data_IF_274295374850
#
_entry.id   IF_274295374850
#
_cell.length_a   1.000
_cell.length_b   1.000
_cell.length_c   1.000
_cell.angle_alpha   90.00
_cell.angle_beta   90.00
_cell.angle_gamma   90.00
#
_symmetry.space_group_name_H-M   'P 1'
#
loop_
_entity.id
_entity.type
_entity.pdbx_description
1 polymer ?
#
# COMPACT_ATOMS: atom_id res chain seq x y z
N UNK A 1 31.75 -7.29 -14.88
CA UNK A 1 30.38 -7.21 -14.38
C UNK A 1 30.02 -8.60 -13.54
N UNK A 2 30.42 -8.91 -12.07
CA UNK A 2 30.10 -10.14 -11.79
C UNK A 2 28.72 -10.51 -11.92
N UNK A 3 28.80 -11.93 -12.83
CA UNK A 3 27.23 -12.58 -12.55
C UNK A 3 26.68 -13.28 -10.88
N UNK A 4 25.84 -12.12 -10.54
CA UNK A 4 25.06 -12.15 -9.58
C UNK A 4 23.60 -13.05 -9.29
N UNK A 5 23.70 -14.66 -9.42
CA UNK A 5 22.95 -15.60 -9.90
C UNK A 5 22.03 -14.99 -8.88
N UNK A 6 20.41 -15.10 -9.02
CA UNK A 6 20.04 -14.75 -9.15
C UNK A 6 19.54 -15.79 -7.46
N UNK A 7 18.74 -14.76 -6.28
CA UNK A 7 18.72 -15.87 -5.35
C UNK A 7 17.14 -16.98 -5.26
N UNK A 8 18.11 -17.52 -4.72
CA UNK A 8 17.01 -18.84 -4.24
C UNK A 8 15.71 -18.40 -3.99
N UNK A 9 15.22 -17.26 -3.06
CA UNK A 9 14.11 -16.75 -2.71
C UNK A 9 13.19 -15.77 -3.93
N UNK A 10 14.51 -15.57 -4.68
CA UNK A 10 13.44 -15.02 -6.39
C UNK A 10 13.01 -15.68 -7.14
N UNK A 11 13.56 -17.51 -7.46
CA UNK A 11 13.00 -18.19 -7.82
C UNK A 11 11.61 -19.05 -7.21
N UNK A 12 11.88 -19.04 -6.00
CA UNK A 12 10.42 -19.54 -5.36
C UNK A 12 9.21 -18.66 -5.27
N UNK A 13 9.92 -17.38 -4.54
CA UNK A 13 8.07 -16.61 -5.35
C UNK A 13 8.16 -16.25 -6.69
N UNK A 14 9.22 -16.14 -7.71
CA UNK A 14 8.58 -16.42 -8.84
C UNK A 14 7.58 -17.48 -9.14
N UNK A 15 7.75 -18.81 -9.23
CA UNK A 15 7.39 -20.24 -8.99
C UNK A 15 5.68 -19.98 -8.66
N UNK A 16 5.84 -19.63 -7.06
CA UNK A 16 4.50 -19.36 -6.20
C UNK A 16 3.72 -18.26 -6.51
N UNK A 17 3.82 -17.51 -7.26
CA UNK A 17 3.41 -16.16 -8.11
C UNK A 17 2.91 -16.55 -9.22
N UNK A 18 3.71 -17.09 -9.94
CA UNK A 18 3.28 -17.73 -11.35
C UNK A 18 1.87 -18.75 -11.44
N UNK A 19 2.07 -19.82 -10.28
CA UNK A 19 1.14 -20.31 -10.58
C UNK A 19 0.00 -19.74 -10.26
N UNK A 20 -0.08 -19.36 -9.02
CA UNK A 20 -1.29 -18.04 -8.12
C UNK A 20 -1.43 -17.62 -9.76
N UNK A 21 -1.00 -16.74 -10.50
CA UNK A 21 -1.28 -16.09 -11.74
C UNK A 21 -2.21 -17.08 -12.56
N UNK A 22 -1.44 -18.34 -13.15
CA UNK A 22 -1.87 -19.03 -14.19
C UNK A 22 -3.20 -19.53 -13.70
N UNK A 23 -3.71 -19.69 -12.08
CA UNK A 23 -4.66 -20.03 -11.44
C UNK A 23 -6.00 -19.61 -11.49
N UNK A 24 -5.20 -17.87 -11.31
CA UNK A 24 -6.90 -17.17 -11.83
C UNK A 24 -6.75 -16.82 -12.63
N UNK A 25 -6.27 -16.58 -13.89
CA UNK A 25 -6.11 -16.73 -15.54
C UNK A 25 -6.94 -18.01 -15.59
N UNK A 26 -7.03 -18.89 -15.31
CA UNK A 26 -7.40 -20.50 -15.99
C UNK A 26 -8.91 -20.84 -15.57
N UNK A 27 -9.50 -20.42 -13.84
CA UNK A 27 -9.90 -20.79 -13.38
C UNK A 27 -10.72 -19.34 -12.38
N UNK A 28 -10.99 -18.28 -13.01
CA UNK A 28 -11.16 -17.27 -12.02
C UNK A 28 -12.73 -17.17 -11.41
N UNK A 29 -13.41 -17.80 -11.72
CA UNK A 29 -14.76 -17.85 -10.58
C UNK A 29 -14.22 -19.03 -9.55
N UNK A 30 -13.69 -19.87 -10.01
CA UNK A 30 -13.10 -21.11 -8.63
C UNK A 30 -11.78 -20.38 -7.78
N UNK A 31 -11.06 -19.45 -8.04
CA UNK A 31 -10.34 -18.77 -7.05
C UNK A 31 -11.04 -17.44 -6.30
N UNK A 32 -12.03 -16.62 -7.05
CA UNK A 32 -12.65 -15.69 -6.23
C UNK A 32 -13.73 -16.41 -5.09
N UNK A 33 -14.24 -17.83 -5.66
CA UNK A 33 -14.95 -18.16 -4.68
C UNK A 33 -13.93 -18.86 -3.48
N UNK A 34 -12.70 -19.21 -3.51
CA UNK A 34 -12.02 -19.88 -2.77
C UNK A 34 -11.50 -18.57 -1.53
N UNK A 35 -11.26 -17.55 -2.31
CA UNK A 35 -10.30 -16.56 -1.48
C UNK A 35 -11.25 -16.20 -0.77
N UNK A 36 -12.90 -15.61 -1.45
CA UNK A 36 -14.01 -15.15 -0.76
C UNK A 36 -14.70 -15.77 0.69
N UNK A 37 -14.34 -17.38 0.35
CA UNK A 37 -14.16 -17.93 1.87
C UNK A 37 -13.47 -17.98 2.60
N UNK A 38 -11.97 -17.93 1.95
CA UNK A 38 -11.09 -17.31 2.85
C UNK A 38 -11.12 -16.24 4.03
N UNK A 39 -11.65 -15.14 3.00
CA UNK A 39 -11.96 -14.05 3.66
C UNK A 39 -12.64 -13.63 4.37
N UNK A 40 -13.93 -13.97 4.39
CA UNK A 40 -15.23 -14.60 5.08
C UNK A 40 -14.50 -14.95 6.77
N UNK A 41 -13.39 -16.66 6.14
CA UNK A 41 -13.37 -17.47 7.41
C UNK A 41 -12.23 -16.17 8.31
N UNK A 42 -11.41 -15.62 7.80
CA UNK A 42 -10.82 -14.86 8.27
C UNK A 42 -11.57 -13.57 8.58
N UNK A 43 -12.23 -12.97 8.54
CA UNK A 43 -13.37 -11.88 9.07
C UNK A 43 -14.12 -12.43 10.03
N UNK A 44 -14.66 -13.31 10.21
CA UNK A 44 -15.52 -14.13 11.04
C UNK A 44 -14.74 -14.62 12.28
N UNK A 45 -13.43 -14.81 12.19
CA UNK A 45 -12.47 -15.70 13.38
C UNK A 45 -11.90 -14.49 13.88
N UNK A 46 -11.04 -13.69 12.91
CA UNK A 46 -9.76 -12.43 13.73
C UNK A 46 -9.72 -11.35 13.41
N UNK A 47 -11.26 -11.16 13.13
CA UNK A 47 -11.52 -9.69 12.91
C UNK A 47 -10.72 -8.81 14.46
N UNK A 48 -11.14 -9.73 15.93
CA UNK A 48 -10.42 -8.94 16.91
C UNK A 48 -9.14 -9.00 16.80
N UNK A 49 -8.29 -9.82 16.56
CA UNK A 49 -7.16 -10.11 16.47
C UNK A 49 -6.40 -8.83 15.64
N UNK A 50 -7.06 -8.68 14.22
CA UNK A 50 -6.22 -7.69 13.42
C UNK A 50 -6.99 -5.79 13.90
N UNK A 51 -7.84 -5.88 14.86
CA UNK A 51 -8.25 -5.13 15.28
C UNK A 51 -7.11 -4.89 16.55
N UNK A 52 -7.13 -5.45 17.92
CA UNK A 52 -5.94 -5.49 18.91
C UNK A 52 -4.59 -5.20 18.41
N UNK A 53 -4.08 -6.05 17.22
CA UNK A 53 -2.92 -6.01 16.50
C UNK A 53 -2.64 -4.59 16.09
N UNK A 54 -3.80 -3.64 15.51
CA UNK A 54 -3.21 -2.48 14.71
C UNK A 54 -3.17 -1.23 16.47
N UNK A 55 -4.24 -1.64 17.29
CA UNK A 55 -3.88 -0.96 18.46
C UNK A 55 -2.58 -1.17 19.41
N UNK A 56 -1.97 -2.04 19.06
CA UNK A 56 -0.79 -2.11 19.81
C UNK A 56 0.27 -1.49 18.97
N UNK A 57 0.20 -2.19 17.87
CA UNK A 57 0.51 -0.59 16.93
C UNK A 57 1.29 0.37 17.27
N UNK A 58 -0.01 0.93 17.21
CA UNK A 58 -0.43 2.30 16.96
C UNK A 58 -0.10 2.98 18.62
N UNK A 59 -0.08 2.02 20.17
CA UNK A 59 0.80 2.34 21.11
C UNK A 59 1.76 2.08 21.12
N UNK A 60 2.87 1.05 20.44
CA UNK A 60 4.20 1.05 20.10
C UNK A 60 4.83 2.58 19.78
N UNK A 61 3.66 2.88 18.40
CA UNK A 61 4.26 3.99 17.86
C UNK A 61 4.37 5.77 19.17
N UNK A 62 3.14 5.46 19.59
CA UNK A 62 3.10 6.74 20.56
C UNK A 62 4.25 6.49 21.72
N UNK A 63 4.55 5.16 22.16
CA UNK A 63 5.53 5.02 23.11
C UNK A 63 6.95 5.61 22.78
N UNK A 64 6.99 4.94 21.90
CA UNK A 64 8.33 5.34 20.73
C UNK A 64 8.67 6.61 21.01
N UNK A 65 7.23 7.92 20.55
CA UNK A 65 7.51 8.65 20.29
C UNK A 65 7.80 9.33 21.46
N UNK A 66 7.23 9.35 22.95
CA UNK A 66 7.33 9.42 24.44
C UNK A 66 8.61 9.31 25.21
N UNK A 67 9.17 8.36 24.31
CA UNK A 67 10.37 7.87 25.02
C UNK A 67 11.61 8.30 24.28
N UNK A 68 12.95 7.58 25.46
CA UNK A 68 14.13 7.80 25.22
C UNK A 68 14.24 7.18 23.56
N UNK A 69 14.00 6.64 23.16
CA UNK A 69 14.28 6.07 21.64
C UNK A 69 13.93 6.89 20.80
N UNK A 70 13.28 8.16 21.03
CA UNK A 70 13.02 9.04 20.08
C UNK A 70 14.07 9.71 19.69
N UNK A 71 15.17 9.56 20.09
CA UNK A 71 15.87 10.70 20.18
C UNK A 71 17.52 9.91 19.55
N UNK A 72 16.90 8.46 19.02
CA UNK A 72 17.53 7.67 18.13
C UNK A 72 18.15 8.10 16.65
N UNK A 73 19.02 8.24 15.77
CA UNK A 73 19.78 8.75 14.70
C UNK A 73 19.54 7.52 14.17
N UNK A 74 18.35 7.65 12.91
CA UNK A 74 17.79 6.59 11.83
C UNK A 74 18.75 6.21 10.26
N UNK A 75 20.25 6.26 10.98
CA UNK A 75 21.60 6.46 10.60
C UNK A 75 22.90 5.99 10.86
N UNK A 76 24.26 6.86 11.04
CA UNK A 76 25.29 6.78 11.50
C UNK A 76 25.20 7.98 12.83
N UNK A 77 25.66 7.94 14.24
CA UNK A 77 25.33 8.57 14.74
C UNK A 77 25.79 10.15 15.00
N UNK A 78 24.78 11.05 14.78
CA UNK A 78 25.08 12.59 14.68
C UNK A 78 24.83 12.66 13.13
N UNK A 79 24.38 11.98 12.22
CA UNK A 79 24.12 12.02 10.51
C UNK A 79 23.28 13.07 10.20
N UNK A 80 23.31 14.10 9.11
CA UNK A 80 22.18 14.99 9.37
C UNK A 80 21.33 14.37 8.17
N UNK A 81 20.18 15.05 8.54
CA UNK A 81 18.96 14.63 7.16
C UNK A 81 19.29 14.71 6.40
N UNK A 82 19.51 13.41 5.14
CA UNK A 82 19.84 13.43 3.56
C UNK A 82 18.66 15.10 3.03
N UNK A 83 17.00 15.12 3.11
CA UNK A 83 16.59 15.70 2.85
C UNK A 83 15.91 16.88 4.10
N UNK A 84 15.43 18.04 3.32
CA UNK A 84 15.09 18.98 3.96
C UNK A 84 13.63 18.76 4.93
N UNK A 85 13.62 18.88 5.88
CA UNK A 85 12.24 18.73 6.44
C UNK A 85 10.89 18.67 5.48
N UNK A 86 10.76 20.34 4.83
CA UNK A 86 9.39 19.94 4.07
C UNK A 86 9.68 18.93 2.54
N UNK A 87 11.22 19.22 2.22
CA UNK A 87 11.20 18.21 1.19
C UNK A 87 10.43 16.55 1.87
N UNK A 88 11.00 16.24 2.67
CA UNK A 88 11.04 14.91 3.46
C UNK A 88 8.75 14.64 3.60
N UNK A 89 8.62 15.56 3.79
CA UNK A 89 6.92 15.57 3.95
C UNK A 89 6.34 15.76 2.52
N UNK A 90 6.98 16.24 1.55
CA UNK A 90 6.23 16.23 0.38
C UNK A 90 6.43 14.77 -0.14
N UNK A 91 7.63 14.36 -0.10
CA UNK A 91 7.99 12.82 -0.44
C UNK A 91 7.08 11.43 -0.07
N UNK A 92 6.66 11.53 1.44
CA UNK A 92 5.61 11.35 2.21
C UNK A 92 4.44 11.08 1.50
N UNK A 93 3.83 11.79 1.52
CA UNK A 93 2.15 12.16 0.39
C UNK A 93 2.63 11.97 -0.69
N UNK A 94 3.78 11.92 -1.57
CA UNK A 94 3.40 11.61 -2.80
C UNK A 94 4.06 10.04 -2.78
N UNK A 95 4.14 9.31 -2.00
CA UNK A 95 4.50 7.78 -1.85
C UNK A 95 3.76 7.12 -1.22
N UNK A 96 2.72 7.72 -0.46
CA UNK A 96 1.90 7.13 0.21
C UNK A 96 0.10 7.77 -0.31
N UNK A 97 -0.10 8.54 -1.14
CA UNK A 97 -0.96 9.06 -2.06
C UNK A 97 -0.99 7.84 -3.39
N UNK A 98 -1.49 6.48 -2.85
CA UNK A 98 -1.85 6.23 -3.79
C UNK A 98 -3.08 6.04 -4.85
N UNK A 99 -2.93 5.15 -5.33
CA UNK A 99 -4.70 4.98 -6.56
C UNK A 99 -5.63 3.85 -5.52
N UNK A 100 -5.64 3.83 -4.21
CA UNK A 100 -6.34 2.96 -3.19
C UNK A 100 -6.80 4.62 -2.55
N UNK A 101 -6.50 5.48 -2.20
CA UNK A 101 -6.80 7.07 -2.48
C UNK A 101 -7.77 7.46 -2.60
N UNK A 102 -7.41 7.49 -4.05
CA UNK A 102 -8.09 8.27 -5.08
C UNK A 102 -9.69 7.93 -5.23
N UNK A 103 -9.28 6.27 -5.13
CA UNK A 103 -10.27 5.27 -5.45
C UNK A 103 -11.29 5.62 -4.31
N UNK A 104 -11.15 4.56 -2.64
CA UNK A 104 -11.89 4.29 -1.72
C UNK A 104 -12.05 5.41 -1.22
N UNK A 105 -11.66 7.10 -1.21
CA UNK A 105 -12.14 8.03 -0.60
C UNK A 105 -13.18 8.57 -1.24
N UNK A 106 -13.50 8.67 -2.47
CA UNK A 106 -15.03 8.38 -2.92
C UNK A 106 -15.82 7.26 -2.68
N UNK A 107 -15.19 6.29 -3.10
CA UNK A 107 -16.35 5.34 -3.50
C UNK A 107 -16.40 4.37 -1.86
N UNK A 108 -15.56 4.53 -0.75
CA UNK A 108 -16.25 4.08 0.85
C UNK A 108 -17.03 5.04 1.62
N UNK A 109 -17.54 6.23 1.67
CA UNK A 109 -18.22 6.88 2.31
C UNK A 109 -19.68 6.81 1.38
N UNK A 110 -19.72 6.85 0.17
CA UNK A 110 -20.71 6.49 -0.62
C UNK A 110 -21.34 5.64 -0.75
N UNK A 111 -20.71 4.57 -0.16
CA UNK A 111 -20.89 3.16 -0.13
C UNK A 111 -21.37 2.77 1.22
N UNK A 112 -20.72 3.17 2.25
CA UNK A 112 -21.45 2.92 3.34
C UNK A 112 -22.18 3.84 3.87
N UNK A 113 -22.58 5.22 3.45
CA UNK A 113 -23.85 6.09 3.47
C UNK A 113 -25.22 5.76 2.49
N UNK A 114 -24.75 5.04 1.24
CA UNK A 114 -26.31 4.49 0.80
C UNK A 114 -26.39 2.69 0.33
N UNK A 115 -25.50 2.47 0.56
CA UNK A 115 -25.35 0.76 0.16
C UNK A 115 -25.32 -0.35 1.19
N UNK A 116 -23.88 -0.25 1.88
CA UNK A 116 -23.80 -0.96 3.05
C UNK A 116 -23.27 -0.49 3.94
N UNK A 117 -24.54 0.23 4.64
CA UNK A 117 -24.41 0.98 5.69
C UNK A 117 -24.19 -0.07 6.92
N UNK A 118 -23.42 0.18 7.84
CA UNK A 118 -22.82 -0.76 8.92
C UNK A 118 -23.81 -0.44 10.39
N UNK A 119 -24.41 0.58 10.50
CA UNK A 119 -25.62 0.99 11.74
C UNK A 119 -26.84 1.50 11.63
N UNK A 120 -26.42 2.61 10.78
CA UNK A 120 -27.90 3.14 10.54
C UNK A 120 -28.45 2.99 9.07
N UNK A 121 -29.78 3.22 9.05
CA UNK A 121 -30.36 2.81 7.86
C UNK A 121 -29.76 3.81 6.14
N UNK A 122 -29.44 3.39 5.50
CA UNK A 122 -28.89 4.09 4.18
C UNK A 122 -29.62 5.38 3.85
N UNK A 123 -29.18 6.35 3.16
CA UNK A 123 -29.20 7.67 3.04
C UNK A 123 -30.02 8.64 3.50
N UNK A 124 -29.91 8.27 5.05
CA UNK A 124 -30.28 8.66 7.07
C UNK A 124 -28.75 9.68 7.11
N UNK A 125 -28.97 11.06 7.94
CA UNK A 125 -27.88 11.95 7.89
C UNK A 125 -26.92 10.87 9.02
N UNK A 126 -27.82 10.32 9.41
CA UNK A 126 -26.98 9.16 11.10
C UNK A 126 -25.68 8.19 10.22
N UNK A 127 -26.52 7.91 8.96
CA UNK A 127 -25.23 6.66 7.95
C UNK A 127 -24.55 7.45 7.01
N UNK A 128 -24.79 8.87 6.90
CA UNK A 128 -24.02 9.46 6.35
C UNK A 128 -22.64 10.25 7.50
N UNK A 129 -23.13 10.47 8.54
CA UNK A 129 -22.17 10.54 9.55
C UNK A 129 -21.18 9.50 10.25
N UNK A 130 -21.80 8.42 10.13
CA UNK A 130 -21.11 7.14 10.08
C UNK A 130 -19.89 6.61 8.86
N UNK A 131 -21.00 6.87 7.80
CA UNK A 131 -19.90 6.47 6.53
C UNK A 131 -18.37 7.59 6.94
N UNK A 132 -18.78 9.10 7.02
CA UNK A 132 -17.59 9.79 7.36
C UNK A 132 -16.79 9.18 8.52
N UNK A 133 -17.55 8.82 9.73
CA UNK A 133 -16.26 8.06 10.54
C UNK A 133 -15.39 7.00 10.45
N UNK A 134 -16.41 5.87 9.71
CA UNK A 134 -15.29 4.83 9.24
C UNK A 134 -14.79 5.49 8.20
N UNK A 135 -14.38 6.27 7.63
CA UNK A 135 -13.35 6.54 6.41
C UNK A 135 -12.80 7.12 7.18
N UNK A 136 -12.47 7.50 8.16
CA UNK A 136 -11.64 8.61 8.66
C UNK A 136 -10.74 7.71 9.72
N UNK A 137 -11.36 6.47 9.91
CA UNK A 137 -10.70 5.67 11.33
C UNK A 137 -10.16 4.96 10.30
N UNK A 138 -10.63 4.10 8.76
CA UNK A 138 -9.57 3.37 8.08
C UNK A 138 -8.54 4.00 7.48
N UNK A 139 -8.65 5.85 6.79
CA UNK A 139 -7.74 6.24 6.25
C UNK A 139 -6.98 6.97 7.14
N UNK A 140 -7.18 7.32 8.55
CA UNK A 140 -6.47 7.90 9.47
C UNK A 140 -5.27 7.51 10.44
N UNK A 141 -5.02 7.55 11.36
CA UNK A 141 -3.84 7.45 11.97
C UNK A 141 -3.13 5.78 12.24
N UNK A 142 -4.31 4.92 12.07
CA UNK A 142 -4.33 3.51 12.41
C UNK A 142 -3.55 2.93 11.36
N UNK A 143 -3.75 3.26 10.01
CA UNK A 143 -3.00 2.67 8.96
C UNK A 143 -1.85 3.32 9.04
N UNK A 144 -1.38 4.79 9.21
CA UNK A 144 0.04 4.83 8.85
C UNK A 144 0.56 4.30 10.17
N UNK A 145 0.09 4.40 11.64
CA UNK A 145 1.51 3.39 12.60
C UNK A 145 1.98 2.51 12.02
N UNK A 146 1.02 1.46 11.30
CA UNK A 146 1.30 0.09 10.18
C UNK A 146 2.60 0.74 10.05
N UNK A 147 2.80 1.62 8.89
CA UNK A 147 3.51 1.89 7.79
C UNK A 147 4.48 2.89 8.47
N UNK A 148 4.33 3.59 9.29
CA UNK A 148 5.08 4.06 10.68
C UNK A 148 6.24 2.72 10.89
N UNK A 149 5.86 2.06 11.94
CA UNK A 149 6.61 0.67 12.23
C UNK A 149 7.35 -0.22 11.56
N UNK A 150 6.63 -0.17 10.32
CA UNK A 150 7.34 -1.27 9.59
C UNK A 150 8.56 0.00 8.45
N UNK A 151 8.52 0.93 8.67
CA UNK A 151 9.56 1.90 8.12
C UNK A 151 10.80 1.83 9.15
N UNK A 152 10.31 2.67 10.48
CA UNK A 152 10.68 2.05 11.59
C UNK A 152 11.76 1.10 11.73
N UNK A 153 11.12 -0.23 11.68
CA UNK A 153 11.92 -1.10 11.99
C UNK A 153 13.06 -1.74 10.64
N UNK A 154 12.54 -1.13 8.97
CA UNK A 154 13.78 -1.52 8.32
C UNK A 154 14.87 -0.11 8.39
N UNK A 155 13.79 0.86 8.79
CA UNK A 155 15.24 2.39 8.57
C UNK A 155 16.08 1.84 9.78
N UNK A 156 15.91 1.50 10.95
CA UNK A 156 16.78 0.99 11.97
C UNK A 156 17.43 0.04 11.36
N UNK A 157 17.25 -0.60 11.41
CA UNK A 157 18.18 -2.41 11.20
C UNK A 157 18.76 -1.84 10.01
N UNK A 158 18.61 -1.58 8.95
CA UNK A 158 19.50 -1.06 7.69
C UNK A 158 20.09 0.16 8.06
N UNK A 159 20.05 1.19 8.24
CA UNK A 159 20.19 2.45 8.18
C UNK A 159 20.82 2.60 9.61
N UNK A 160 20.79 2.40 10.61
CA UNK A 160 21.61 2.52 12.29
C UNK A 160 22.42 1.13 12.55
N UNK A 161 22.09 0.12 11.59
CA UNK A 161 22.47 -1.36 12.61
C UNK A 161 23.07 -1.62 11.23
N UNK A 162 23.29 -1.21 10.09
CA UNK A 162 24.15 -2.09 8.92
C UNK A 162 23.30 -3.46 8.27
N UNK A 163 22.39 -3.80 8.43
CA UNK A 163 21.72 -5.14 8.15
C UNK A 163 21.49 -4.77 6.34
N UNK A 164 21.44 -6.44 5.92
CA UNK A 164 20.89 -5.93 4.67
C UNK A 164 18.96 -5.92 4.64
N UNK A 165 18.61 -5.06 3.35
CA UNK A 165 17.60 -4.84 3.62
C UNK A 165 16.55 -6.15 3.68
N UNK A 166 16.75 -6.62 4.17
CA UNK A 166 15.82 -7.92 4.01
C UNK A 166 14.73 -8.10 5.00
N UNK A 167 13.57 -8.30 4.98
CA UNK A 167 12.48 -8.53 6.27
C UNK A 167 13.49 -9.93 6.81
N UNK A 168 14.10 -10.72 6.78
CA UNK A 168 14.38 -12.03 7.82
C UNK A 168 15.30 -11.30 8.52
N UNK A 169 16.40 -10.20 8.00
CA UNK A 169 17.57 -9.36 9.05
C UNK A 169 17.06 -8.73 9.80
N UNK A 170 15.71 -8.19 9.90
CA UNK A 170 14.86 -7.72 10.83
C UNK A 170 14.84 -8.23 12.16
N UNK A 171 14.84 -9.56 11.96
CA UNK A 171 14.33 -10.37 13.24
C UNK A 171 15.47 -11.28 13.86
N UNK A 172 16.41 -10.81 12.98
CA UNK A 172 17.83 -11.61 13.50
C UNK A 172 18.37 -11.31 15.25
N UNK A 173 18.02 -9.92 15.50
CA UNK A 173 17.81 -10.10 17.52
C UNK A 173 17.11 -11.09 18.17
N UNK A 174 15.45 -11.52 17.33
CA UNK A 174 15.16 -12.41 18.21
C UNK A 174 15.33 -13.81 17.98
N UNK A 175 15.45 -14.00 16.56
CA UNK A 175 15.42 -15.43 15.87
C UNK A 175 17.09 -16.01 15.83
N UNK A 176 17.69 -15.13 16.19
CA UNK A 176 19.56 -15.49 15.69
C UNK A 176 19.64 -15.41 14.42
N UNK A 177 20.94 -15.60 14.35
CA UNK A 177 21.66 -15.15 12.40
C UNK A 177 21.83 -16.47 11.61
N UNK A 178 21.70 -17.72 12.64
CA UNK A 178 21.45 -19.18 11.83
C UNK A 178 20.04 -19.34 11.60
N UNK A 179 19.47 -18.48 12.04
CA UNK A 179 18.17 -19.24 11.47
C UNK A 179 17.34 -18.08 10.65
N UNK A 180 18.18 -17.26 10.49
CA UNK A 180 17.80 -16.22 9.94
C UNK A 180 18.49 -16.10 8.04
N UNK A 181 19.79 -16.89 8.05
CA UNK A 181 20.66 -16.97 7.14
C UNK A 181 19.85 -18.49 6.58
N UNK A 182 19.11 -18.75 7.25
CA UNK A 182 18.43 -20.86 7.33
C UNK A 182 17.29 -19.90 6.01
N UNK A 183 16.92 -21.60 5.86
CA UNK A 183 15.76 -21.70 5.44
C UNK A 183 13.96 -21.20 5.92
N UNK A 184 14.33 -20.89 7.26
CA UNK A 184 13.20 -19.88 8.25
C UNK A 184 13.32 -18.58 7.74
N UNK A 185 14.67 -17.96 7.33
CA UNK A 185 14.66 -16.38 6.76
C UNK A 185 14.80 -16.33 5.44
N UNK A 186 14.76 -16.89 4.33
CA UNK A 186 14.28 -17.37 3.31
C UNK A 186 12.73 -17.37 2.92
N UNK A 187 12.09 -18.27 3.95
CA UNK A 187 10.39 -18.58 4.06
C UNK A 187 9.81 -16.91 4.20
N UNK A 188 11.06 -16.38 5.23
CA UNK A 188 10.06 -14.94 5.59
C UNK A 188 10.16 -14.37 4.32
N UNK A 189 11.42 -13.58 3.31
CA UNK A 189 11.43 -13.42 3.04
C UNK A 189 10.85 -13.66 1.68
N UNK A 190 10.52 -14.99 0.99
CA UNK A 190 9.74 -15.20 0.01
C UNK A 190 8.04 -14.90 0.55
N UNK A 191 7.68 -14.76 1.80
CA UNK A 191 6.60 -14.50 2.11
C UNK A 191 6.22 -13.11 2.12
N UNK A 192 7.24 -12.17 2.20
CA UNK A 192 7.22 -10.96 1.96
C UNK A 192 7.22 -10.34 0.66
N UNK A 193 7.95 -10.61 -0.41
CA UNK A 193 7.70 -10.74 -1.76
C UNK A 193 6.22 -10.91 -2.04
N UNK A 194 5.64 -11.90 -1.65
CA UNK A 194 4.02 -12.35 -2.07
C UNK A 194 3.42 -11.28 -1.82
N UNK A 195 3.42 -11.32 -0.45
CA UNK A 195 2.79 -9.88 0.43
C UNK A 195 2.89 -8.73 -0.68
N UNK A 196 4.07 -8.02 -0.79
CA UNK A 196 4.33 -7.01 -1.48
C UNK A 196 3.51 -6.92 -3.28
N UNK A 197 3.88 -8.61 -3.63
CA UNK A 197 3.54 -8.45 -5.10
C UNK A 197 1.97 -8.43 -5.21
N UNK A 198 1.25 -9.10 -4.35
CA UNK A 198 0.03 -9.20 -4.16
C UNK A 198 -0.42 -7.79 -4.15
N UNK A 199 -0.30 -7.40 -3.28
CA UNK A 199 -0.99 -5.65 -2.61
C UNK A 199 -0.52 -4.51 -3.46
N UNK A 200 0.60 -4.91 -4.44
CA UNK A 200 0.66 -3.53 -5.76
C UNK A 200 0.04 -4.45 -6.59
N UNK A 201 -0.12 -6.36 -6.68
CA UNK A 201 -1.21 -6.00 -7.90
C UNK A 201 -2.69 -5.30 -8.19
N UNK A 202 -3.32 -5.36 -6.73
CA UNK A 202 -4.37 -5.26 -6.78
C UNK A 202 -4.62 -3.55 -6.62
N UNK A 203 -3.55 -2.80 -6.55
CA UNK A 203 -3.88 -1.64 -6.39
C UNK A 203 -3.50 -1.15 -7.93
N UNK A 204 -3.13 -1.87 -8.70
CA UNK A 204 -2.83 -1.46 -10.15
C UNK A 204 -4.05 -1.81 -10.76
N UNK A 205 -4.91 -2.83 -10.55
CA UNK A 205 -6.17 -3.61 -11.13
C UNK A 205 -7.23 -2.50 -10.91
N UNK A 206 -7.33 -1.59 -9.40
CA UNK A 206 -8.17 -0.61 -9.14
C UNK A 206 -8.12 0.52 -10.18
N UNK A 207 -6.48 0.97 -10.82
CA UNK A 207 -6.22 1.87 -11.31
C UNK A 207 -6.67 2.02 -12.62
N UNK A 208 -6.40 0.48 -13.12
CA UNK A 208 -6.87 -0.09 -14.83
C UNK A 208 -8.44 -0.02 -14.93
N UNK A 209 -9.01 0.04 -13.45
CA UNK A 209 -10.46 -0.17 -13.65
C UNK A 209 -10.77 1.13 -13.94
N UNK A 210 -10.38 2.13 -12.43
CA UNK A 210 -10.47 3.87 -12.47
C UNK A 210 -10.25 4.64 -13.84
N UNK A 211 -9.46 4.14 -14.69
CA UNK A 211 -8.80 4.95 -15.94
C UNK A 211 -9.63 4.47 -17.02
N UNK A 212 -10.50 3.49 -17.15
CA UNK A 212 -10.92 2.94 -18.54
C UNK A 212 -12.33 3.23 -18.29
N UNK A 213 -13.01 3.57 -16.94
CA UNK A 213 -14.41 4.25 -16.48
C UNK A 213 -14.10 5.49 -16.91
N UNK A 214 -13.40 6.38 -16.46
CA UNK A 214 -12.76 7.68 -16.72
C UNK A 214 -12.41 8.07 -18.37
N UNK A 215 -12.40 6.90 -19.26
CA UNK A 215 -12.06 7.01 -21.00
C UNK A 215 -13.10 6.85 -21.33
N UNK A 216 -13.82 5.40 -20.82
CA UNK A 216 -15.90 5.63 -21.05
C UNK A 216 -16.37 6.62 -21.09
N UNK A 217 -16.51 7.26 -19.86
CA UNK A 217 -17.11 8.63 -19.67
C UNK A 217 -16.77 9.76 -20.31
N UNK A 218 -15.67 10.09 -21.01
CA UNK A 218 -15.17 11.21 -21.69
C UNK A 218 -14.96 11.38 -23.30
N UNK A 219 -14.62 9.65 -23.33
CA UNK A 219 -14.73 9.28 -25.08
C UNK A 219 -14.93 8.05 -25.35
N UNK A 220 -16.01 7.52 -24.71
CA UNK A 220 -16.68 6.41 -24.92
C UNK A 220 -16.40 5.15 -25.53
N UNK A 221 -15.26 5.59 -24.61
CA UNK A 221 -14.23 3.93 -24.57
C UNK A 221 -14.42 2.39 -24.51
N UNK A 222 -14.82 1.18 -24.93
CA UNK A 222 -15.19 0.48 -23.89
C UNK A 222 -14.97 0.11 -22.88
N UNK A 223 -15.83 0.11 -21.84
CA UNK A 223 -15.35 -0.54 -20.51
C UNK A 223 -15.44 -1.99 -20.24
N UNK A 224 -14.43 -2.79 -20.43
CA UNK A 224 -14.39 -4.39 -20.15
C UNK A 224 -13.12 -4.25 -19.85
N UNK A 225 -12.83 -5.78 -19.58
CA UNK A 225 -11.98 -6.43 -19.21
C UNK A 225 -10.80 -6.18 -20.03
N UNK A 226 -10.59 -6.64 -21.36
CA UNK A 226 -9.93 -6.42 -22.23
C UNK A 226 -9.18 -5.00 -22.42
N UNK A 227 -10.09 -3.75 -22.37
CA UNK A 227 -9.15 -2.80 -22.09
C UNK A 227 -8.51 -2.09 -20.89
N UNK A 228 -9.20 -3.52 -19.75
CA UNK A 228 -8.28 -2.99 -18.35
C UNK A 228 -6.82 -3.58 -18.55
N UNK A 229 -6.57 -4.66 -19.66
CA UNK A 229 -5.53 -5.50 -19.46
C UNK A 229 -4.72 -4.29 -20.71
N UNK A 230 -5.32 -4.18 -22.03
CA UNK A 230 -4.28 -3.07 -22.39
C UNK A 230 -3.30 -2.12 -21.73
N UNK A 231 -4.52 -1.10 -20.61
CA UNK A 231 -4.03 -0.29 -20.09
C UNK A 231 -3.07 -0.38 -19.11
N UNK A 232 -3.08 -1.82 -18.59
CA UNK A 232 -2.20 -2.41 -17.40
C UNK A 232 -0.91 -2.91 -18.11
N UNK A 233 -1.10 -3.71 -19.62
CA UNK A 233 0.58 -3.43 -20.60
C UNK A 233 0.87 -2.26 -20.91
N UNK A 234 0.49 -1.25 -21.07
CA UNK A 234 0.92 0.01 -21.80
C UNK A 234 1.08 0.47 -20.35
N UNK A 235 0.43 0.79 -19.19
CA UNK A 235 1.37 1.38 -17.87
C UNK A 235 2.85 0.75 -17.24
N UNK A 236 2.48 -0.90 -18.04
CA UNK A 236 3.48 -1.82 -17.42
C UNK A 236 4.65 -1.37 -18.60
N UNK A 237 4.87 -1.21 -19.90
CA UNK A 237 5.78 -0.96 -20.99
C UNK A 237 6.38 0.67 -20.50
N UNK A 238 5.22 1.39 -19.82
CA UNK A 238 5.93 3.23 -19.56
C UNK A 238 6.58 2.56 -18.15
N UNK A 239 6.36 1.69 -17.36
CA UNK A 239 7.05 1.59 -15.93
C UNK A 239 8.04 1.41 -16.18
N UNK A 240 8.21 -0.13 -16.73
CA UNK A 240 9.75 -0.73 -17.33
C UNK A 240 11.15 0.10 -18.10
N UNK A 241 10.69 0.83 -18.63
CA UNK A 241 11.08 2.25 -19.97
C UNK A 241 11.63 2.86 -18.16
N UNK A 242 10.44 3.73 -17.90
CA UNK A 242 11.04 4.40 -16.73
C UNK A 242 12.06 4.06 -15.97
N UNK A 243 11.89 2.83 -15.40
CA UNK A 243 12.67 2.33 -14.65
C UNK A 243 14.62 1.88 -15.19
N UNK A 244 14.26 1.68 -16.79
CA UNK A 244 15.75 1.08 -17.22
C UNK A 244 16.74 2.90 -17.47
N UNK A 245 15.49 3.64 -17.94
CA UNK A 245 16.15 4.84 -17.89
C UNK A 245 16.55 6.11 -16.65
N UNK A 246 16.73 5.23 -15.43
CA UNK A 246 16.97 5.95 -14.31
C UNK A 246 15.93 6.16 -13.43
N UNK A 247 15.86 5.88 -12.26
CA UNK A 247 14.39 5.34 -11.32
C UNK A 247 14.60 6.66 -10.84
N UNK A 248 15.71 7.52 -10.54
CA UNK A 248 15.87 8.34 -9.32
C UNK A 248 15.30 9.62 -10.04
N UNK A 249 15.48 9.81 -11.22
CA UNK A 249 15.00 11.51 -12.01
C UNK A 249 13.49 11.07 -12.27
N UNK A 250 13.07 9.90 -12.62
CA UNK A 250 12.00 9.53 -13.35
C UNK A 250 10.93 9.62 -12.40
N UNK A 251 11.49 9.16 -11.29
CA UNK A 251 10.06 8.74 -9.44
C UNK A 251 10.01 10.29 -9.08
N UNK A 252 11.36 11.13 -9.16
CA UNK A 252 10.90 12.63 -8.37
C UNK A 252 10.42 13.55 -9.59
N UNK A 253 10.00 13.42 -10.87
CA UNK A 253 9.33 14.04 -11.61
C UNK A 253 8.02 13.66 -11.84
N UNK A 254 7.73 12.60 -11.76
CA UNK A 254 6.79 12.17 -11.87
C UNK A 254 5.58 12.41 -10.34
N UNK A 255 6.66 12.50 -9.07
CA UNK A 255 5.71 12.48 -7.83
C UNK A 255 5.98 14.06 -7.51
N UNK A 256 5.84 14.48 -8.40
CA UNK A 256 6.14 16.26 -8.36
C UNK A 256 4.85 16.40 -9.07
N UNK A 257 4.36 15.76 -10.52
CA UNK A 257 3.77 16.03 -11.11
C UNK A 257 2.34 15.70 -10.25
N UNK A 258 2.30 14.71 -10.24
CA UNK A 258 1.28 13.86 -9.36
C UNK A 258 0.61 14.45 -7.91
N UNK A 259 1.72 15.16 -7.01
CA UNK A 259 1.31 16.40 -6.01
C UNK A 259 0.53 17.49 -6.43
N UNK A 260 0.59 17.70 -7.51
CA UNK A 260 0.13 18.98 -8.21
C UNK A 260 -0.91 18.44 -9.14
N UNK A 261 -1.19 17.81 -9.13
CA UNK A 261 -2.28 17.65 -9.50
C UNK A 261 -3.56 17.16 -8.84
N UNK A 262 -2.73 16.28 -7.63
CA UNK A 262 -3.75 15.78 -6.64
C UNK A 262 -4.45 17.23 -6.05
N UNK A 263 -3.19 18.06 -5.75
CA UNK A 263 -3.65 19.44 -5.34
C UNK A 263 -4.59 20.52 -5.65
N UNK A 264 -4.31 20.05 -7.35
CA UNK A 264 -5.27 21.11 -8.22
C UNK A 264 -6.99 20.05 -8.01
N UNK A 265 -6.81 19.14 -7.76
CA UNK A 265 -8.10 18.15 -8.01
C UNK A 265 -8.68 18.58 -7.03
N UNK A 266 -7.59 18.62 -5.59
CA UNK A 266 -8.34 19.05 -3.88
C UNK A 266 -9.35 20.09 -4.23
N UNK A 267 -8.24 21.38 -4.69
CA UNK A 267 -8.67 22.65 -4.89
C UNK A 267 -10.29 22.95 -5.28
N UNK A 268 -9.81 22.48 -6.66
CA UNK A 268 -11.16 22.03 -7.23
C UNK A 268 -12.47 21.86 -6.83
N UNK A 269 -12.15 20.27 -5.93
CA UNK A 269 -13.43 19.68 -5.37
C UNK A 269 -13.69 20.70 -4.47
N UNK A 270 -12.67 22.11 -3.71
CA UNK A 270 -13.23 22.79 -2.60
C UNK A 270 -13.69 23.93 -3.06
N UNK A 271 -13.77 24.04 -4.23
CA UNK A 271 -14.04 25.44 -4.72
C UNK A 271 -15.31 25.25 -5.70
N UNK A 272 -15.55 24.06 -6.46
CA UNK A 272 -16.58 23.75 -7.26
C UNK A 272 -17.54 22.91 -6.44
N UNK A 273 -17.17 21.78 -5.27
CA UNK A 273 -17.85 21.57 -4.41
C UNK A 273 -18.92 22.13 -3.43
N UNK A 274 -20.05 21.59 -3.94
CA UNK A 274 -21.23 22.40 -3.40
C UNK A 274 -21.01 23.07 -1.53
N UNK A 275 -20.52 24.13 -1.98
CA UNK A 275 -20.42 25.04 -0.54
C UNK A 275 -21.40 25.26 0.08
N UNK A 276 -21.39 24.51 1.07
CA UNK A 276 -22.41 25.22 2.39
C UNK A 276 -23.70 25.04 2.04
N UNK A 277 -24.11 23.55 2.68
CA UNK A 277 -25.34 23.70 3.23
C UNK A 277 -25.36 22.51 4.28
N UNK A 278 -25.67 23.58 5.53
CA UNK A 278 -25.96 22.61 6.93
C UNK A 278 -27.33 22.60 6.45
#
# INVERSE_FOLDING_TARGET
MKNKSVSLVFWVSLVICTIFVAFGAIFPKQLEKLTQNITTFIALHFSWYYLLLVLVILFVCVYILFSRYANITLGEEGEDPEFSLPSWFAMLFSAGMGIGLVFWTTAEPISHAFKLTPIHKAGTQSAINDAMQFSFFHWGIHAWAVYGIVALVFAYFSFHKGYPGLVSATLTPLLGEKAMRGPLGGAIDVLAVIATVTGVAATLGFGALQINEGLHFLFNVPSNFTMQVILIVIATILFTWSAWSGIDKGIKTLSNINMLLAFVVLIGLLLLGQRFTF
#
